data_IF_054892708561
#
_entry.id   IF_054892708561
#
_cell.length_a   1.000
_cell.length_b   1.000
_cell.length_c   1.000
_cell.angle_alpha   90.00
_cell.angle_beta   90.00
_cell.angle_gamma   90.00
#
_symmetry.space_group_name_H-M   'P 1'
#
loop_
_entity.id
_entity.type
_entity.pdbx_description
1 polymer ?
#
# COMPACT_ATOMS: atom_id res chain seq x y z
N UNK A 1 34.48 -0.91 12.01
CA UNK A 1 33.25 0.00 11.13
C UNK A 1 33.57 1.03 10.16
N UNK A 2 34.09 1.91 10.24
CA UNK A 2 34.06 3.11 9.23
C UNK A 2 35.91 2.85 8.73
N UNK A 3 36.99 2.04 9.82
CA UNK A 3 38.09 1.64 9.30
C UNK A 3 38.50 0.38 8.85
N UNK A 4 37.40 -0.66 8.80
CA UNK A 4 37.73 -1.99 8.38
C UNK A 4 37.24 -1.62 6.20
N UNK A 5 36.72 -0.93 5.98
CA UNK A 5 35.89 -0.46 5.02
C UNK A 5 37.39 0.05 4.12
N UNK A 6 38.15 0.92 4.77
CA UNK A 6 39.71 1.39 4.46
C UNK A 6 40.72 0.85 4.09
N UNK A 7 40.94 -0.44 4.37
CA UNK A 7 41.70 -1.46 4.53
C UNK A 7 41.96 -2.40 3.40
N UNK A 8 40.68 -2.03 2.83
CA UNK A 8 40.61 -3.16 1.72
C UNK A 8 41.00 -2.40 0.40
N UNK A 9 41.26 -1.55 0.22
CA UNK A 9 41.68 -0.47 -0.54
C UNK A 9 43.07 -0.72 -1.21
N UNK A 10 43.79 -1.43 -0.27
CA UNK A 10 45.97 -1.03 -0.58
C UNK A 10 46.06 -2.84 -1.32
N UNK A 11 45.68 -3.13 -1.56
CA UNK A 11 46.15 -4.75 -1.96
C UNK A 11 46.07 -5.69 -3.28
N UNK A 12 45.18 -4.93 -4.37
CA UNK A 12 44.89 -5.60 -5.81
C UNK A 12 44.67 -4.59 -6.77
N UNK A 13 45.86 -4.01 -7.19
CA UNK A 13 46.13 -3.10 -8.43
C UNK A 13 45.65 -4.07 -9.58
N UNK A 14 44.33 -3.78 -10.44
CA UNK A 14 43.69 -4.23 -11.52
C UNK A 14 42.37 -5.32 -11.57
N UNK A 15 42.20 -6.09 -10.77
CA UNK A 15 41.25 -6.69 -10.63
C UNK A 15 40.15 -6.12 -9.16
N UNK A 16 40.45 -5.85 -8.20
CA UNK A 16 40.04 -5.38 -7.24
C UNK A 16 38.70 -4.19 -7.18
N UNK A 17 39.22 -3.73 -7.86
CA UNK A 17 38.06 -2.56 -7.78
C UNK A 17 36.83 -2.83 -9.04
N UNK A 18 37.26 -3.53 -9.81
CA UNK A 18 35.65 -3.88 -10.57
C UNK A 18 35.09 -4.94 -9.91
N UNK A 19 35.70 -5.78 -9.29
CA UNK A 19 34.66 -6.77 -8.22
C UNK A 19 34.12 -6.09 -7.09
N UNK A 20 34.80 -4.64 -6.34
CA UNK A 20 34.28 -3.84 -5.50
C UNK A 20 33.23 -3.22 -6.08
N UNK A 21 33.08 -2.69 -7.56
CA UNK A 21 32.16 -2.04 -7.60
C UNK A 21 30.81 -2.77 -8.12
N UNK A 22 31.32 -3.90 -8.03
CA UNK A 22 30.27 -5.11 -8.99
C UNK A 22 29.43 -5.40 -7.32
N UNK A 23 30.06 -5.14 -6.06
CA UNK A 23 29.47 -6.18 -4.75
C UNK A 23 29.10 -4.86 -4.26
N UNK A 24 29.33 -3.66 -4.67
CA UNK A 24 28.38 -2.52 -3.78
C UNK A 24 27.50 -2.21 -4.24
N UNK A 25 26.30 -2.36 -5.09
CA UNK A 25 25.18 -2.13 -5.43
C UNK A 25 24.08 -3.30 -4.62
N UNK A 26 24.66 -4.52 -4.78
CA UNK A 26 23.69 -5.51 -3.91
C UNK A 26 23.93 -4.92 -2.17
N UNK A 27 25.27 -4.84 -1.61
CA UNK A 27 25.16 -3.89 -0.49
C UNK A 27 24.86 -2.99 -0.24
N UNK A 28 24.41 -2.47 -0.62
CA UNK A 28 23.59 -1.32 -0.99
C UNK A 28 22.43 -0.88 -0.58
N UNK A 29 21.98 -2.01 -1.52
CA UNK A 29 20.24 -2.44 -1.54
C UNK A 29 19.90 -3.22 -0.35
N UNK A 30 20.96 -3.95 0.02
CA UNK A 30 21.07 -4.83 1.04
C UNK A 30 20.66 -4.02 2.70
N UNK A 31 21.60 -2.46 2.71
CA UNK A 31 21.03 -1.88 3.70
C UNK A 31 20.32 -1.33 3.71
N UNK A 32 19.21 -0.86 2.30
CA UNK A 32 18.56 0.06 2.21
C UNK A 32 16.46 -0.85 2.92
N UNK A 33 17.40 -1.91 2.15
CA UNK A 33 16.12 -2.80 2.77
C UNK A 33 16.09 -3.12 4.42
N UNK A 34 17.42 -2.87 4.85
CA UNK A 34 17.29 -2.82 6.49
C UNK A 34 17.21 -1.88 7.25
N UNK A 35 17.05 -0.52 6.47
CA UNK A 35 17.10 0.42 6.90
C UNK A 35 15.09 0.73 6.85
N UNK A 36 14.69 0.01 5.62
CA UNK A 36 13.13 -0.33 5.53
C UNK A 36 12.50 -0.69 6.52
N UNK A 37 13.19 -1.92 6.83
CA UNK A 37 12.51 -3.01 7.98
C UNK A 37 12.74 -2.36 8.83
N UNK A 38 13.80 -1.66 9.23
CA UNK A 38 13.49 -0.70 10.72
C UNK A 38 12.15 -0.14 11.15
N UNK A 39 11.88 1.32 9.89
CA UNK A 39 10.38 1.01 10.20
C UNK A 39 9.60 0.72 9.89
N UNK A 40 9.35 -0.88 9.69
CA UNK A 40 8.44 -1.61 9.35
C UNK A 40 8.50 -2.59 11.14
N UNK A 41 9.48 -2.56 11.83
CA UNK A 41 9.49 -3.00 13.09
C UNK A 41 9.22 -1.82 13.96
N UNK A 42 9.57 -0.59 13.78
CA UNK A 42 8.89 0.38 14.68
C UNK A 42 6.85 0.42 14.80
N UNK A 43 6.40 -0.24 13.75
CA UNK A 43 5.08 -0.11 13.54
C UNK A 43 4.25 -0.99 13.27
N UNK A 44 4.66 -2.35 13.66
CA UNK A 44 4.02 -3.51 13.53
C UNK A 44 4.39 -4.58 14.41
N UNK A 45 3.45 -5.01 15.58
CA UNK A 45 3.60 -5.21 16.34
C UNK A 45 4.36 -6.59 16.45
N UNK A 46 4.80 -7.02 17.37
CA UNK A 46 5.24 -8.65 17.43
C UNK A 46 6.78 -8.94 17.02
N UNK A 47 7.19 -8.04 16.43
CA UNK A 47 8.99 -7.79 15.73
C UNK A 47 10.05 -7.65 16.48
N UNK A 48 9.63 -7.65 18.12
CA UNK A 48 10.90 -8.00 19.02
C UNK A 48 12.15 -8.73 18.91
N UNK A 49 11.41 -9.70 18.65
CA UNK A 49 12.62 -10.94 18.42
C UNK A 49 13.04 -11.12 17.07
N UNK A 50 14.41 -11.21 16.89
CA UNK A 50 15.58 -11.63 16.11
C UNK A 50 14.78 -12.54 14.81
N UNK A 51 14.15 -13.50 15.37
CA UNK A 51 13.62 -14.57 14.66
C UNK A 51 12.31 -13.92 13.50
N UNK A 52 11.52 -13.01 14.70
CA UNK A 52 10.20 -12.78 14.15
C UNK A 52 10.42 -11.93 12.60
N UNK A 53 11.43 -10.44 13.34
CA UNK A 53 11.84 -10.02 12.55
C UNK A 53 12.68 -10.32 10.94
N UNK A 54 13.49 -10.98 11.07
CA UNK A 54 14.24 -12.05 9.84
C UNK A 54 12.95 -12.68 9.20
N UNK A 55 12.12 -13.04 9.83
CA UNK A 55 10.88 -14.07 8.98
C UNK A 55 10.44 -12.94 7.98
N UNK A 56 9.27 -11.57 8.85
CA UNK A 56 9.15 -10.88 8.37
C UNK A 56 9.87 -10.34 7.30
N UNK A 57 11.28 -10.23 7.35
CA UNK A 57 12.43 -9.80 6.23
C UNK A 57 12.36 -10.49 5.36
N UNK A 58 12.24 -11.49 5.35
CA UNK A 58 12.56 -12.96 4.20
C UNK A 58 10.58 -12.83 3.30
N UNK A 59 10.05 -12.33 4.08
CA UNK A 59 8.28 -12.43 3.34
C UNK A 59 8.64 -11.24 2.24
N UNK A 60 9.07 -10.29 2.69
CA UNK A 60 8.90 -9.16 2.27
C UNK A 60 9.90 -9.22 0.92
N UNK A 61 11.06 -9.85 1.09
CA UNK A 61 11.72 -9.93 -0.23
C UNK A 61 11.15 -11.03 -0.97
N UNK A 62 10.47 -11.88 -0.22
CA UNK A 62 9.66 -13.14 -1.43
C UNK A 62 8.82 -11.95 -1.74
N UNK A 63 8.11 -11.74 -1.43
CA UNK A 63 6.84 -10.73 -2.16
C UNK A 63 7.27 -10.06 -3.21
N UNK A 64 8.70 -9.04 -2.83
CA UNK A 64 9.52 -8.30 -4.16
C UNK A 64 9.32 -9.24 -5.25
N UNK A 65 9.85 -10.89 -5.31
CA UNK A 65 10.31 -11.49 -6.64
C UNK A 65 8.78 -11.83 -6.82
N UNK A 66 7.38 -11.66 -6.37
CA UNK A 66 6.43 -12.18 -7.00
C UNK A 66 5.74 -11.17 -7.82
N UNK A 67 5.75 -9.80 -7.19
CA UNK A 67 5.38 -8.69 -7.24
C UNK A 67 6.04 -7.51 -7.97
N UNK A 68 5.76 -6.64 -9.25
CA UNK A 68 6.42 -5.89 -9.87
C UNK A 68 6.94 -4.58 -9.21
N UNK A 69 7.37 -4.92 -8.10
CA UNK A 69 8.46 -4.05 -6.97
C UNK A 69 9.25 -4.41 -5.93
N UNK A 70 10.22 -3.21 -5.71
CA UNK A 70 11.44 -3.99 -4.82
C UNK A 70 10.87 -4.04 -3.98
N UNK A 71 12.12 -4.88 -2.69
CA UNK A 71 11.75 -5.20 -1.45
C UNK A 71 11.74 -3.70 -0.58
N UNK A 72 12.17 -2.77 -1.44
CA UNK A 72 11.98 -1.78 -0.41
C UNK A 72 10.81 -0.76 -0.49
N UNK A 73 10.55 -1.10 -1.96
CA UNK A 73 8.95 -0.83 -1.76
C UNK A 73 8.20 -1.38 -1.31
N UNK A 74 7.96 -2.45 -1.47
CA UNK A 74 7.17 -3.71 -0.41
C UNK A 74 7.40 -3.28 0.88
N UNK A 75 8.49 -3.22 1.63
CA UNK A 75 8.77 -2.67 3.38
C UNK A 75 7.62 -1.41 3.84
N UNK A 76 8.07 -0.31 2.59
CA UNK A 76 7.78 0.69 3.00
C UNK A 76 5.95 0.38 2.52
N UNK A 77 5.40 -0.20 2.01
CA UNK A 77 4.11 -0.38 2.42
C UNK A 77 3.21 -1.15 3.23
N UNK A 78 4.00 -2.50 3.98
CA UNK A 78 3.99 -3.26 5.28
C UNK A 78 3.99 -2.01 6.20
N UNK A 79 5.08 -0.91 6.53
CA UNK A 79 5.21 -0.15 7.02
C UNK A 79 4.07 0.90 7.62
N UNK A 80 3.28 1.31 6.05
CA UNK A 80 2.56 1.89 6.35
C UNK A 80 0.85 1.06 6.41
N UNK A 81 0.81 -0.19 6.22
CA UNK A 81 0.12 -0.92 6.50
C UNK A 81 0.22 -1.35 8.53
N UNK A 82 1.10 -1.09 9.35
CA UNK A 82 1.35 -1.25 10.55
C UNK A 82 1.32 -0.10 10.76
N UNK A 83 1.52 1.22 10.02
CA UNK A 83 0.79 2.53 11.12
C UNK A 83 -0.11 2.57 10.97
N UNK A 84 -1.30 1.94 10.08
CA UNK A 84 -2.73 1.76 9.71
C UNK A 84 -3.35 1.15 10.85
N UNK A 85 -2.85 0.34 11.43
CA UNK A 85 -3.02 -0.70 12.71
C UNK A 85 -3.57 -1.88 11.74
N UNK A 86 -2.94 -2.27 10.64
CA UNK A 86 -3.55 -3.83 10.07
C UNK A 86 -2.22 -4.97 11.09
N UNK A 87 -3.07 -6.04 11.22
CA UNK A 87 -2.83 -6.75 12.19
C UNK A 87 -1.39 -7.39 11.08
N UNK A 88 -0.28 -8.01 11.90
CA UNK A 88 1.06 -8.37 11.21
C UNK A 88 0.68 -9.78 10.47
N UNK A 89 -0.25 -10.42 10.47
CA UNK A 89 -0.44 -11.61 9.44
C UNK A 89 -1.61 -11.26 8.54
N UNK A 90 -1.83 -10.37 8.23
CA UNK A 90 -2.73 -9.51 7.28
C UNK A 90 -1.88 -9.15 6.25
N UNK A 91 -0.53 -8.21 6.66
CA UNK A 91 0.16 -7.41 5.82
C UNK A 91 0.46 -7.75 4.93
N UNK A 92 1.16 -9.38 4.72
CA UNK A 92 1.44 -9.21 3.11
C UNK A 92 0.35 -9.23 2.28
N UNK A 93 -0.71 -10.02 2.73
CA UNK A 93 -2.02 -9.64 1.60
C UNK A 93 -2.61 -7.98 1.64
N UNK A 94 -2.34 -7.78 2.36
CA UNK A 94 -2.51 -6.13 2.45
C UNK A 94 -2.01 -5.68 1.74
N UNK A 95 -0.79 -5.74 1.49
CA UNK A 95 0.57 -5.12 0.38
C UNK A 95 0.20 -6.07 -1.29
N UNK A 96 0.42 -7.15 -1.21
CA UNK A 96 0.06 -7.29 -2.30
C UNK A 96 -1.42 -7.14 -3.26
N UNK A 97 -2.21 -7.00 -2.58
CA UNK A 97 -3.40 -6.19 -2.96
C UNK A 97 -3.46 -4.56 -2.82
N UNK A 98 -2.29 -3.73 -2.18
CA UNK A 98 -2.12 -2.90 -2.37
C UNK A 98 -1.32 -2.75 -3.89
N UNK A 99 -0.50 -3.19 -4.41
CA UNK A 99 0.21 -3.06 -5.33
C UNK A 99 -0.97 -3.95 -6.72
N UNK A 100 -1.69 -4.84 -6.75
CA UNK A 100 -2.59 -5.37 -7.42
C UNK A 100 -3.64 -3.56 -7.62
N UNK A 101 -4.29 -3.05 -6.55
CA UNK A 101 -4.81 -2.09 -6.47
C UNK A 101 -4.37 -0.91 -7.41
N UNK A 102 -3.12 -0.74 -7.24
CA UNK A 102 -2.50 0.37 -7.71
C UNK A 102 -2.40 0.19 -9.35
N UNK A 103 -1.86 -1.05 -9.88
CA UNK A 103 -2.35 -1.51 -11.52
C UNK A 103 -3.77 -1.08 -11.64
N UNK A 104 -4.21 -1.82 -10.88
CA UNK A 104 -5.81 -1.38 -11.38
C UNK A 104 -6.83 -0.30 -11.52
N UNK A 105 -6.16 0.63 -10.54
CA UNK A 105 -6.87 1.98 -10.29
C UNK A 105 -6.02 3.48 -10.51
N UNK A 106 -4.29 3.30 -11.88
CA UNK A 106 -3.45 4.18 -12.51
C UNK A 106 -3.05 4.65 -11.36
N UNK A 107 -2.67 4.38 -9.99
CA UNK A 107 -2.18 5.21 -9.14
C UNK A 107 -0.96 4.20 -8.21
N UNK A 108 -0.32 4.98 -7.25
CA UNK A 108 0.75 4.03 -6.95
C UNK A 108 0.29 3.48 -6.34
N UNK A 109 1.27 2.05 -5.66
CA UNK A 109 1.13 1.00 -4.71
C UNK A 109 0.79 1.50 -3.12
N UNK A 110 1.68 2.48 -2.83
CA UNK A 110 1.67 3.27 -1.55
C UNK A 110 0.25 3.95 -1.53
N UNK A 111 -0.25 5.16 -2.30
CA UNK A 111 -0.99 5.48 -2.51
C UNK A 111 -2.91 5.00 -2.67
N UNK A 112 -2.11 3.52 -3.16
CA UNK A 112 -3.35 1.99 -3.00
C UNK A 112 -3.49 1.65 -1.49
N UNK A 113 -2.01 1.63 -0.72
CA UNK A 113 -2.31 1.04 0.29
C UNK A 113 -2.71 2.33 0.95
N UNK A 114 -2.78 3.33 0.98
CA UNK A 114 -2.97 4.18 2.07
C UNK A 114 -5.15 4.63 1.91
N UNK A 115 -5.57 4.23 0.48
CA UNK A 115 -6.50 4.79 0.38
C UNK A 115 -7.16 3.29 0.59
N UNK A 116 -6.73 1.98 0.87
CA UNK A 116 -7.29 0.70 1.42
C UNK A 116 -7.39 0.91 3.09
N UNK A 117 -6.15 1.16 3.78
CA UNK A 117 -6.19 2.12 5.25
C UNK A 117 -6.98 2.55 5.77
N UNK A 118 -7.24 3.58 4.71
CA UNK A 118 -8.43 4.36 5.66
C UNK A 118 -10.19 3.89 5.03
N UNK A 119 -10.29 3.00 3.84
CA UNK A 119 -11.72 2.37 3.78
C UNK A 119 -11.82 1.68 5.03
N UNK A 120 -10.94 0.27 5.03
CA UNK A 120 -10.33 -0.42 6.58
C UNK A 120 -11.13 0.31 7.50
N UNK A 121 -10.79 1.26 7.87
CA UNK A 121 -10.84 2.19 9.37
C UNK A 121 -12.17 2.40 9.20
N UNK A 122 -12.37 3.76 8.35
CA UNK A 122 -13.51 4.66 8.09
C UNK A 122 -14.55 3.65 7.89
N UNK A 123 -15.01 2.76 6.90
CA UNK A 123 -16.02 1.36 6.82
C UNK A 123 -15.97 0.28 7.32
N UNK A 124 -14.93 0.44 8.57
CA UNK A 124 -14.70 -1.17 9.42
C UNK A 124 -14.78 -2.48 8.78
N UNK A 125 -14.09 -2.30 7.60
CA UNK A 125 -13.81 -3.45 6.80
C UNK A 125 -12.45 -4.37 7.34
N UNK A 126 -12.84 -5.76 6.83
CA UNK A 126 -11.49 -6.59 7.23
C UNK A 126 -10.89 -6.77 5.87
N UNK A 127 -9.70 -7.48 5.89
CA UNK A 127 -8.62 -7.18 4.57
C UNK A 127 -9.50 -7.58 3.50
N UNK A 128 -10.20 -9.04 3.64
CA UNK A 128 -11.22 -9.77 2.18
C UNK A 128 -12.07 -8.57 2.28
N UNK A 129 -12.86 -7.95 2.85
CA UNK A 129 -14.47 -6.97 2.76
C UNK A 129 -13.81 -5.73 1.46
N UNK A 130 -12.52 -4.75 2.11
CA UNK A 130 -11.67 -3.65 1.56
C UNK A 130 -11.05 -4.22 0.12
N UNK A 131 -9.93 -5.49 -0.01
CA UNK A 131 -9.97 -6.06 -1.62
C UNK A 131 -11.14 -5.96 -2.19
N UNK A 132 -12.69 -6.75 -1.80
CA UNK A 132 -13.97 -7.17 -2.27
C UNK A 132 -14.08 -5.13 -2.45
N UNK A 133 -14.40 -4.65 -1.94
CA UNK A 133 -14.42 -3.05 -2.82
C UNK A 133 -13.99 -2.66 -3.35
N UNK A 134 -12.97 -2.68 -3.63
CA UNK A 134 -11.51 -2.54 -4.69
C UNK A 134 -11.92 -3.25 -6.06
N UNK A 135 -12.46 -4.48 -5.96
CA UNK A 135 -12.85 -5.43 -6.69
C UNK A 135 -14.13 -4.27 -7.61
N UNK A 136 -15.06 -4.27 -6.72
CA UNK A 136 -15.97 -3.86 -7.37
C UNK A 136 -16.01 -2.07 -7.61
N UNK A 137 -15.21 -1.27 -6.88
CA UNK A 137 -14.29 -0.04 -7.93
C UNK A 137 -13.80 -0.64 -9.27
N UNK A 138 -13.09 -1.28 -9.38
CA UNK A 138 -12.39 -2.13 -10.27
C UNK A 138 -13.50 -2.25 -11.92
N UNK A 139 -14.54 -2.91 -11.14
CA UNK A 139 -15.16 -3.42 -11.93
C UNK A 139 -16.19 -2.02 -12.95
N UNK A 140 -17.00 -1.61 -11.69
CA UNK A 140 -17.50 -0.26 -12.20
C UNK A 140 -16.23 1.06 -13.11
N UNK A 141 -15.27 0.94 -12.33
CA UNK A 141 -13.90 1.66 -13.97
C UNK A 141 -14.11 0.71 -15.22
N UNK A 142 -13.93 -0.47 -15.23
CA UNK A 142 -14.18 -1.38 -16.26
C UNK A 142 -15.17 -1.12 -17.17
N UNK A 143 -16.68 -1.22 -16.91
CA UNK A 143 -17.41 -1.38 -17.17
C UNK A 143 -18.63 -0.54 -17.58
N UNK A 144 -18.22 0.82 -16.39
CA UNK A 144 -19.22 2.03 -16.00
C UNK A 144 -18.06 3.22 -16.91
N UNK A 145 -18.52 4.55 -17.58
CA UNK A 145 -18.63 5.68 -17.71
C UNK A 145 -17.45 6.55 -16.81
N UNK A 146 -17.37 6.58 -15.74
CA UNK A 146 -16.58 6.68 -14.77
C UNK A 146 -14.98 5.91 -14.62
N UNK A 147 -13.83 6.42 -14.33
CA UNK A 147 -12.65 5.82 -14.06
C UNK A 147 -12.34 5.02 -12.76
N UNK A 148 -11.90 4.13 -12.43
CA UNK A 148 -11.57 3.18 -11.27
C UNK A 148 -10.62 4.52 -9.91
N UNK A 149 -9.90 5.16 -11.14
CA UNK A 149 -9.67 6.68 -10.10
C UNK A 149 -10.36 7.43 -9.10
N UNK A 150 -11.73 7.67 -9.93
CA UNK A 150 -12.46 9.02 -10.15
C UNK A 150 -13.40 8.31 -9.29
N UNK A 151 -13.64 7.36 -9.02
CA UNK A 151 -14.88 6.57 -8.17
C UNK A 151 -13.70 6.34 -6.49
N UNK A 152 -12.62 6.13 -6.34
CA UNK A 152 -11.75 5.34 -5.20
C UNK A 152 -11.76 6.80 -4.32
N UNK A 153 -11.58 7.84 -5.38
CA UNK A 153 -11.52 9.61 -5.29
C UNK A 153 -12.69 9.74 -4.41
N UNK A 154 -13.80 9.50 -4.72
CA UNK A 154 -15.41 9.56 -4.23
C UNK A 154 -15.94 8.72 -2.77
N UNK A 155 -15.24 7.74 -3.21
CA UNK A 155 -14.95 6.82 -2.39
C UNK A 155 -14.60 7.81 -0.69
N UNK A 156 -13.27 7.36 -1.01
CA UNK A 156 -12.37 8.07 0.14
C UNK A 156 -12.42 8.99 0.76
N UNK A 157 -13.17 10.47 -0.02
CA UNK A 157 -13.83 11.94 0.41
C UNK A 157 -14.78 11.07 1.46
N UNK A 158 -15.85 10.16 1.41
CA UNK A 158 -16.38 10.33 2.12
C UNK A 158 -16.26 9.23 3.45
N UNK A 159 -15.55 8.18 2.82
CA UNK A 159 -15.06 7.49 4.12
C UNK A 159 -15.47 7.77 5.85
N UNK A 160 -14.40 9.18 6.36
CA UNK A 160 -14.43 9.46 7.42
C UNK A 160 -15.81 9.95 7.80
N UNK A 161 -16.87 9.70 7.14
CA UNK A 161 -18.40 9.90 7.44
C UNK A 161 -18.96 8.60 7.70
N UNK A 162 -18.47 7.27 7.09
CA UNK A 162 -18.98 5.96 6.81
C UNK A 162 -19.17 5.41 8.20
N UNK A 163 -18.92 5.75 9.52
CA UNK A 163 -19.22 5.32 10.81
C UNK A 163 -21.18 5.17 10.93
N UNK A 164 -21.44 5.83 10.21
CA UNK A 164 -23.21 5.94 10.19
C UNK A 164 -23.78 4.78 8.93
N UNK A 165 -22.69 4.50 8.13
CA UNK A 165 -23.14 3.62 6.93
C UNK A 165 -21.84 2.27 6.45
N UNK A 166 -21.27 1.79 7.33
CA UNK A 166 -20.54 0.96 6.90
C UNK A 166 -20.49 -0.42 6.63
N UNK A 167 -22.08 -0.98 6.20
CA UNK A 167 -22.22 -2.16 4.97
C UNK A 167 -22.64 -1.07 3.91
N UNK A 168 -22.75 0.18 3.09
CA UNK A 168 -22.94 0.97 1.92
C UNK A 168 -21.85 1.47 1.15
N UNK A 169 -20.48 0.50 1.70
CA UNK A 169 -19.10 0.96 0.73
C UNK A 169 -19.35 0.85 -0.65
N UNK A 170 -20.27 -0.38 -0.88
CA UNK A 170 -20.03 -0.74 -2.36
C UNK A 170 -21.60 0.52 -3.49
N UNK A 171 -22.70 0.50 -2.40
CA UNK A 171 -23.96 1.83 -2.74
C UNK A 171 -22.60 2.96 -3.12
N UNK A 172 -22.14 3.34 -1.64
CA UNK A 172 -21.18 4.49 -2.21
C UNK A 172 -20.42 4.72 -3.83
N UNK A 173 -19.85 3.72 -3.71
CA UNK A 173 -19.08 3.73 -5.28
C UNK A 173 -19.86 3.39 -6.43
N UNK A 174 -20.69 2.37 -6.63
CA UNK A 174 -21.73 2.84 -7.05
C UNK A 174 -22.48 3.97 -7.73
N UNK A 175 -22.79 4.61 -6.69
CA UNK A 175 -23.46 6.23 -6.85
C UNK A 175 -22.23 7.43 -7.22
N UNK A 176 -20.71 7.45 -6.43
CA UNK A 176 -19.60 7.54 -7.25
C UNK A 176 -19.58 7.34 -8.59
N UNK A 177 -19.67 6.18 -9.33
CA UNK A 177 -19.73 5.96 -10.64
C UNK A 177 -20.62 6.68 -11.42
N UNK A 178 -21.80 6.84 -10.93
CA UNK A 178 -23.34 7.38 -11.69
C UNK A 178 -22.76 8.74 -11.91
N UNK A 179 -22.07 9.41 -10.44
CA UNK A 179 -22.21 10.63 -10.61
C UNK A 179 -20.95 11.09 -11.69
N UNK A 180 -19.72 10.77 -11.13
CA UNK A 180 -18.80 10.83 -11.89
C UNK A 180 -18.90 10.64 -13.47
N UNK A 181 -19.85 9.64 -13.82
CA UNK A 181 -19.79 9.49 -15.15
C UNK A 181 -20.93 10.62 -15.56
N UNK A 182 -21.16 11.40 -15.00
CA UNK A 182 -22.13 12.48 -15.96
C UNK A 182 -20.65 13.92 -15.80
N UNK A 183 -19.80 12.99 -15.38
CA UNK A 183 -18.74 14.68 -15.66
C UNK A 183 -18.87 15.59 -14.66
N UNK A 184 -19.08 15.19 -13.49
CA UNK A 184 -19.25 16.15 -12.06
C UNK A 184 -17.74 15.38 -11.61
N UNK A 185 -17.52 16.49 -10.78
CA UNK A 185 -15.78 16.39 -10.29
C UNK A 185 -16.10 15.61 -8.31
N UNK A 186 -15.09 14.39 -8.58
CA UNK A 186 -15.22 14.17 -7.65
C UNK A 186 -15.91 14.73 -6.00
N UNK A 187 -14.99 16.11 -5.80
CA UNK A 187 -15.28 16.45 -4.65
C UNK A 187 -16.75 16.74 -4.54
N UNK A 188 -17.31 17.48 -5.67
CA UNK A 188 -18.79 17.80 -5.96
C UNK A 188 -19.54 16.44 -5.36
N UNK A 189 -19.41 15.38 -6.14
CA UNK A 189 -20.14 13.99 -5.87
C UNK A 189 -19.99 13.44 -4.69
N UNK A 190 -19.00 13.98 -3.82
CA UNK A 190 -18.10 13.21 -2.20
C UNK A 190 -19.29 13.49 -1.75
N UNK A 191 -19.52 15.06 -1.99
CA UNK A 191 -20.57 16.54 -0.67
C UNK A 191 -22.17 16.03 -1.45
N UNK A 192 -22.91 15.65 -2.40
CA UNK A 192 -23.48 15.65 -2.44
C UNK A 192 -24.25 14.21 -2.51
N UNK A 193 -23.40 13.14 -2.05
CA UNK A 193 -23.46 11.69 -1.33
C UNK A 193 -23.96 12.15 0.05
N UNK A 194 -22.32 12.85 0.35
CA UNK A 194 -22.79 12.90 1.75
C UNK A 194 -23.46 13.53 2.25
N UNK A 195 -24.63 14.92 1.66
CA UNK A 195 -25.82 15.17 2.17
C UNK A 195 -26.86 14.39 1.65
N UNK A 196 -26.83 13.95 0.88
CA UNK A 196 -27.88 13.00 1.12
C UNK A 196 -28.40 11.77 1.78
N UNK A 197 -27.10 11.07 2.37
CA UNK A 197 -26.95 10.02 3.47
C UNK A 197 -27.10 10.61 4.94
N UNK A 198 -26.83 12.10 5.04
CA UNK A 198 -26.99 12.60 6.35
C UNK A 198 -29.25 12.95 6.58
N UNK A 199 -29.20 13.06 5.06
CA UNK A 199 -30.71 13.64 5.12
C UNK A 199 -31.61 12.43 5.69
N UNK A 200 -30.82 11.19 5.62
CA UNK A 200 -31.88 9.55 5.73
C UNK A 200 -31.63 9.56 6.74
N UNK A 201 -30.91 10.04 8.03
CA UNK A 201 -30.90 9.55 9.09
C UNK A 201 -30.91 10.88 10.43
#
# INVERSE_FOLDING_TARGET
FKKEFASLSLGAAGAGTAVLGALALPVKSAIALESKMADVRKVVDGLDTPEAFKAMTEQVRDLSTELPMSAEGIAEIVAAGGQAGIARDELMQFTDDAVKMGVAFDTTAEESGQMMAQWRTAFKLTQGEVAGLADKINYLGNTGPASAKKISDVVTRIGPLGSVAGVASGEIAAMGATIAGMGVESEIAATGIKNFMLSLT
#
